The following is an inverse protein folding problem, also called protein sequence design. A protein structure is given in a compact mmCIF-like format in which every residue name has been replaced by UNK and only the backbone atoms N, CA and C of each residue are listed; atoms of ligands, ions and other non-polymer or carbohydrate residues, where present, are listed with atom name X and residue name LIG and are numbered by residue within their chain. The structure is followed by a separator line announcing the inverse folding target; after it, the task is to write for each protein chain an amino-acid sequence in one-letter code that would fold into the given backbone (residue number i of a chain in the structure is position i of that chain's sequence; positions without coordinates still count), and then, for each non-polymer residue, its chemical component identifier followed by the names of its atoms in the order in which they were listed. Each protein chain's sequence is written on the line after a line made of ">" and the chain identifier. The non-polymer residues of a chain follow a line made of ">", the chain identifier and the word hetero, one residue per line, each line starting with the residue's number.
data_IF_575078123138
#
_entry.id   IF_575078123138
#
_cell.length_a   1.000
_cell.length_b   1.000
_cell.length_c   1.000
_cell.angle_alpha   90.00
_cell.angle_beta   90.00
_cell.angle_gamma   90.00
#
_symmetry.space_group_name_H-M   'P 1'
#
loop_
_entity.id
_entity.type
_entity.pdbx_description
1 polymer ?
#
# COMPACT_ATOMS: atom_id res chain seq x y z
N UNK A 1 16.70 -14.00 19.00
CA UNK A 1 17.30 -12.87 18.08
C UNK A 1 15.63 -12.17 18.16
N UNK A 2 15.53 -10.97 18.77
CA UNK A 2 14.34 -10.21 18.47
C UNK A 2 15.00 -8.62 18.63
N UNK A 3 15.72 -8.14 17.83
CA UNK A 3 16.66 -6.93 18.27
C UNK A 3 15.98 -5.68 18.55
N UNK A 4 15.56 -5.05 19.10
CA UNK A 4 14.78 -3.85 19.54
C UNK A 4 15.29 -3.14 18.09
N UNK A 5 14.45 -2.01 18.02
CA UNK A 5 15.08 -0.19 17.57
C UNK A 5 13.67 0.51 17.29
N UNK A 6 13.83 1.90 17.83
CA UNK A 6 13.18 3.00 17.07
C UNK A 6 11.98 3.41 17.83
N UNK A 7 11.95 4.11 18.71
CA UNK A 7 11.43 5.63 19.00
C UNK A 7 11.87 6.56 18.24
N UNK A 8 10.84 7.07 17.04
CA UNK A 8 10.83 8.01 15.65
C UNK A 8 10.07 8.70 15.64
N UNK A 9 9.25 9.69 16.20
CA UNK A 9 8.20 10.68 16.12
C UNK A 9 8.21 11.79 14.75
N UNK A 10 6.88 11.64 14.36
CA UNK A 10 6.34 13.10 13.54
C UNK A 10 5.59 12.63 12.64
N UNK A 11 4.47 13.20 12.88
CA UNK A 11 3.55 13.98 11.95
C UNK A 11 1.99 13.56 11.28
N UNK A 12 0.90 13.42 11.28
CA UNK A 12 0.03 13.66 10.27
C UNK A 12 -0.97 12.66 10.33
N UNK A 13 -1.60 12.90 11.23
CA UNK A 13 -3.23 12.27 11.55
C UNK A 13 -4.18 12.16 9.63
N UNK A 14 -4.72 10.67 10.01
CA UNK A 14 -4.62 10.57 8.71
C UNK A 14 -5.42 8.96 9.20
N UNK A 15 -6.92 9.02 9.28
CA UNK A 15 -8.10 8.13 9.43
C UNK A 15 -7.86 6.90 8.29
N UNK A 16 -7.98 5.77 9.49
CA UNK A 16 -8.61 4.70 8.81
C UNK A 16 -9.58 4.61 7.22
N UNK A 17 -9.53 4.34 6.34
CA UNK A 17 -10.39 4.05 5.29
C UNK A 17 -10.76 5.30 4.99
N UNK A 18 -10.95 4.76 3.21
CA UNK A 18 -11.08 6.15 2.18
C UNK A 18 -10.80 7.11 1.37
N UNK A 19 -9.38 6.69 1.61
CA UNK A 19 -8.79 7.48 0.30
C UNK A 19 -8.74 9.42 0.39
N UNK A 20 -7.28 9.86 0.40
CA UNK A 20 -7.33 10.64 -0.40
C UNK A 20 -5.72 10.96 -0.07
N UNK A 21 -4.57 10.06 -0.19
CA UNK A 21 -3.38 9.72 -0.28
C UNK A 21 -2.65 10.17 -1.15
N UNK A 22 -1.43 11.85 -0.61
CA UNK A 22 -1.10 12.34 -1.21
C UNK A 22 0.13 11.33 -1.91
N UNK A 23 1.24 11.66 -2.60
CA UNK A 23 1.90 11.04 -4.00
C UNK A 23 3.03 10.48 -2.82
N UNK A 24 3.36 11.13 -1.88
CA UNK A 24 4.41 10.67 -0.95
C UNK A 24 4.44 10.05 0.25
N UNK A 25 2.76 9.78 0.13
CA UNK A 25 2.28 8.98 1.45
C UNK A 25 1.92 7.48 1.36
N UNK A 26 2.11 7.33 -0.17
CA UNK A 26 2.01 5.65 -0.69
C UNK A 26 3.31 4.95 -0.25
N UNK A 27 4.48 5.42 -0.29
CA UNK A 27 5.51 5.09 0.34
C UNK A 27 5.23 3.87 1.47
N UNK A 28 5.66 5.16 2.68
CA UNK A 28 5.49 4.30 3.96
C UNK A 28 4.10 3.49 3.85
N UNK A 29 2.75 3.49 3.57
CA UNK A 29 1.64 2.47 3.33
C UNK A 29 1.82 1.58 2.15
N UNK A 30 2.59 1.38 1.48
CA UNK A 30 3.02 0.50 0.37
C UNK A 30 3.74 -0.34 1.04
N UNK A 31 4.91 -0.03 1.71
CA UNK A 31 6.09 -0.95 3.19
C UNK A 31 5.10 -1.44 3.77
N UNK A 32 3.72 -1.03 4.62
CA UNK A 32 3.56 -1.90 5.17
C UNK A 32 2.40 -2.88 4.60
N UNK A 33 1.93 -3.09 3.33
CA UNK A 33 1.14 -3.64 3.04
C UNK A 33 2.36 -4.63 2.00
N UNK A 34 3.37 -4.75 1.65
CA UNK A 34 4.13 -5.10 1.03
C UNK A 34 5.29 -5.79 2.67
N UNK A 35 5.05 -5.86 3.67
CA UNK A 35 5.84 -6.16 4.59
C UNK A 35 5.97 -7.75 4.71
N UNK A 36 4.86 -8.47 4.42
CA UNK A 36 4.48 -10.04 4.47
C UNK A 36 4.62 -10.66 3.44
N UNK A 37 4.89 -9.91 2.53
CA UNK A 37 5.38 -10.77 1.34
C UNK A 37 7.07 -10.94 0.50
N UNK A 38 7.52 -12.28 0.32
CA UNK A 38 8.51 -12.50 -0.43
C UNK A 38 9.53 -11.56 -1.33
N UNK A 39 8.50 -11.22 -1.83
CA UNK A 39 8.71 -10.54 -3.43
C UNK A 39 8.41 -8.86 -3.21
N UNK A 40 9.19 -8.69 -1.81
CA UNK A 40 9.16 -7.12 -1.30
C UNK A 40 9.46 -6.09 -2.65
N UNK A 41 10.15 -6.25 -3.39
CA UNK A 41 11.04 -4.96 -4.50
C UNK A 41 9.57 -4.97 -4.95
N UNK A 42 9.28 -6.01 -5.55
CA UNK A 42 8.21 -5.68 -6.85
C UNK A 42 7.00 -5.44 -6.32
N UNK A 43 6.63 -6.10 -5.51
CA UNK A 43 5.42 -5.39 -4.67
C UNK A 43 5.34 -3.72 -3.95
N UNK A 44 6.42 -3.32 -4.05
CA UNK A 44 6.47 -2.31 -3.27
C UNK A 44 6.79 -1.30 -5.44
N UNK A 45 7.14 -1.60 -6.06
CA UNK A 45 7.19 -0.95 -6.94
C UNK A 45 5.81 -1.02 -8.41
N UNK A 46 5.03 -1.93 -7.84
CA UNK A 46 3.47 -2.01 -8.22
C UNK A 46 2.35 -1.37 -7.20
N UNK A 47 2.96 -1.75 -5.84
CA UNK A 47 1.92 -0.55 -4.53
C UNK A 47 1.74 0.38 -4.80
N UNK A 48 2.96 1.48 -5.21
CA UNK A 48 3.41 2.74 -5.54
C UNK A 48 2.68 3.46 -6.84
N UNK A 49 2.49 2.09 -7.79
CA UNK A 49 2.42 2.80 -8.93
C UNK A 49 0.56 2.76 -9.14
N UNK A 50 0.32 1.73 -8.47
CA UNK A 50 -1.17 1.73 -8.09
C UNK A 50 -1.86 2.73 -7.59
N UNK A 51 -1.33 3.15 -6.22
CA UNK A 51 -1.16 4.77 -5.41
C UNK A 51 -1.14 5.95 -5.84
N UNK A 52 -0.07 6.28 -7.09
CA UNK A 52 0.11 7.44 -7.60
C UNK A 52 -0.98 7.55 -8.16
N UNK A 53 -1.81 6.11 -8.81
CA UNK A 53 -3.26 6.95 -9.80
C UNK A 53 -4.05 6.72 -9.00
N UNK A 54 -4.40 5.96 -8.19
CA UNK A 54 -5.70 5.67 -7.24
C UNK A 54 -5.78 6.16 -6.10
N UNK A 55 -4.73 7.39 -5.27
CA UNK A 55 -4.36 7.85 -3.87
C UNK A 55 -5.04 7.04 -2.88
N UNK A 56 -4.89 5.60 -3.00
CA UNK A 56 -5.53 4.68 -2.24
C UNK A 56 -4.69 3.18 -2.59
N UNK A 57 -4.35 3.14 -0.61
CA UNK A 57 -3.75 1.96 -0.23
C UNK A 57 -4.54 0.98 0.90
N UNK A 58 -5.08 0.10 0.49
CA UNK A 58 -6.21 -0.57 1.31
C UNK A 58 -5.21 -0.80 2.39
N UNK A 59 -6.08 -0.68 3.62
CA UNK A 59 -4.74 -1.35 5.18
C UNK A 59 -4.87 -3.18 5.25
N UNK A 60 -3.92 -3.06 5.89
CA UNK A 60 -3.27 -4.50 5.87
C UNK A 60 -2.15 -5.17 5.04
N UNK A 61 -2.02 -6.09 5.61
CA UNK A 61 -0.86 -6.83 4.12
C UNK A 61 -1.97 -7.55 3.32
N UNK A 62 -2.73 -8.65 3.34
CA UNK A 62 -3.89 -9.64 2.53
C UNK A 62 -4.88 -8.99 2.54
N UNK A 63 -5.70 -9.27 1.47
CA UNK A 63 -7.49 -9.04 0.97
C UNK A 63 -7.33 -7.96 1.48
N UNK A 64 -8.61 -6.78 1.88
CA UNK A 64 -9.71 -5.09 2.28
C UNK A 64 -9.05 -4.20 0.67
N UNK A 65 -9.43 -5.23 -0.19
CA UNK A 65 -9.03 -4.23 -1.82
C UNK A 65 -10.22 -3.80 -2.11
N UNK A 66 -11.37 -4.18 -1.66
CA UNK A 66 -12.75 -3.16 -1.53
C UNK A 66 -12.75 -1.87 -0.92
N UNK A 67 -11.71 -2.16 0.12
CA UNK A 67 -11.68 -0.26 0.67
C UNK A 67 -10.83 0.49 -0.45
N UNK A 68 -10.55 -0.13 -1.43
CA UNK A 68 -10.33 1.34 -2.45
C UNK A 68 -10.58 0.49 -4.54
N UNK A 69 -11.80 0.76 -4.62
CA UNK A 69 -12.27 0.47 -5.37
C UNK A 69 -11.72 1.08 -6.60
N UNK A 70 -10.55 1.53 -6.92
CA UNK A 70 -9.65 1.93 -8.05
C UNK A 70 -8.73 1.02 -8.15
N UNK A 71 -7.68 0.48 -6.58
CA UNK A 71 -6.98 -0.20 -6.63
C UNK A 71 -6.91 -1.84 -6.71
N UNK A 72 -8.73 -2.16 -6.50
CA UNK A 72 -8.97 -3.06 -6.36
C UNK A 72 -9.09 -3.00 -8.05
N UNK A 73 -9.23 -2.32 -8.92
CA UNK A 73 -9.89 -2.24 -10.40
C UNK A 73 -9.21 -2.45 -11.57
N UNK A 74 -7.70 -1.84 -11.06
CA UNK A 74 -6.42 -1.84 -11.47
C UNK A 74 -5.56 -3.61 -11.78
N UNK A 75 -5.99 -4.05 -13.33
CA UNK A 75 -5.94 -5.14 -13.77
C UNK A 75 -5.26 -5.16 -14.69
N UNK A 76 -4.17 -6.30 -14.88
CA UNK A 76 -3.75 -6.46 -16.58
C UNK A 76 -4.20 -6.78 -17.78
N UNK A 77 -3.44 -6.61 -18.94
CA UNK A 77 -4.52 -6.68 -20.28
C UNK A 77 -4.59 -8.32 -19.95
N UNK A 78 -4.31 -9.09 -19.25
CA UNK A 78 -4.41 -10.88 -19.04
C UNK A 78 -5.50 -10.48 -17.91
N UNK A 79 -5.79 -9.70 -17.37
CA UNK A 79 -7.28 -9.50 -16.83
C UNK A 79 -6.91 -9.97 -14.95
N UNK A 80 -5.54 -10.58 -14.73
CA UNK A 80 -5.23 -10.21 -13.30
C UNK A 80 -4.80 -9.44 -12.75
N UNK A 81 -4.74 -9.94 -11.14
CA UNK A 81 -4.63 -8.43 -9.87
C UNK A 81 -3.23 -7.79 -10.36
N UNK A 82 -3.41 -6.11 -10.83
CA UNK A 82 -2.03 -5.90 -11.35
C UNK A 82 -1.37 -4.81 -9.42
N UNK A 83 -2.21 -4.57 -8.94
CA UNK A 83 -2.03 -4.52 -7.45
C UNK A 83 -1.86 -5.41 -6.54
N UNK A 84 -0.66 -5.53 -5.57
CA UNK A 84 -0.53 -6.40 -4.98
C UNK A 84 -1.93 -6.08 -3.45
#
# INVERSE_FOLDING_TARGET
>A
MAGGRGRGGGGGGGVAGGGNLRPWECSPKCAGRCSNTQYKKACLTFCNKCCAKCLCVPPGTYGNKGACPCYNNWKTKEGGPKCP
#
